data_IF_159879729577
#
_entry.id   IF_159879729577
#
_cell.length_a   1.000
_cell.length_b   1.000
_cell.length_c   1.000
_cell.angle_alpha   90.00
_cell.angle_beta   90.00
_cell.angle_gamma   90.00
#
_symmetry.space_group_name_H-M   'P 1'
#
loop_
_entity.id
_entity.type
_entity.pdbx_description
1 polymer ?
#
# COMPACT_ATOMS: atom_id res chain seq x y z
N UNK A 1 0.40 16.29 -4.70
CA UNK A 1 -0.02 14.86 -3.73
C UNK A 1 -1.14 14.41 -4.69
N UNK A 2 -0.74 13.10 -5.00
CA UNK A 2 -1.93 12.18 -5.30
C UNK A 2 -2.33 11.25 -4.94
N UNK A 3 -3.64 10.65 -5.23
CA UNK A 3 -4.10 9.08 -4.24
C UNK A 3 -3.79 8.14 -5.55
N UNK A 4 -2.83 7.33 -4.52
CA UNK A 4 -2.74 6.55 -5.60
C UNK A 4 -3.41 4.77 -4.75
N UNK A 5 -4.38 4.15 -5.93
CA UNK A 5 -4.61 2.90 -5.37
C UNK A 5 -3.57 1.69 -5.82
N UNK A 6 -2.89 0.93 -5.07
CA UNK A 6 -2.20 0.02 -4.96
C UNK A 6 -2.86 -1.36 -4.93
N UNK A 7 -3.20 -1.88 -5.93
CA UNK A 7 -3.71 -3.51 -5.95
C UNK A 7 -2.44 -4.59 -5.90
N UNK A 8 -2.58 -5.76 -4.76
CA UNK A 8 -1.52 -6.70 -4.64
C UNK A 8 -0.11 -5.57 -4.28
N UNK A 9 -0.26 -6.59 -2.85
CA UNK A 9 1.19 -5.43 -2.13
C UNK A 9 2.34 -6.12 -2.70
N UNK A 10 2.10 -7.47 -2.33
CA UNK A 10 3.42 -8.47 -3.10
C UNK A 10 4.64 -7.39 -2.36
N UNK A 11 5.71 -8.22 -2.73
CA UNK A 11 7.45 -7.18 -2.60
C UNK A 11 7.22 -6.68 -3.33
N UNK A 12 6.99 -6.18 -4.67
CA UNK A 12 6.95 -5.05 -4.91
C UNK A 12 6.39 -4.27 -5.24
N UNK A 13 4.99 -4.20 -4.03
CA UNK A 13 4.00 -3.42 -3.29
C UNK A 13 4.60 -2.79 -2.51
N UNK A 14 4.97 -3.50 -1.32
CA UNK A 14 5.56 -3.02 -0.58
C UNK A 14 6.84 -1.52 -0.96
N UNK A 15 7.83 -1.87 -1.53
CA UNK A 15 8.57 -1.03 -1.84
C UNK A 15 7.70 0.35 -2.99
N UNK A 16 7.17 -0.11 -3.68
CA UNK A 16 6.66 1.10 -4.25
C UNK A 16 5.67 1.91 -3.32
N UNK A 17 5.04 1.19 -2.26
CA UNK A 17 4.08 1.82 -1.49
C UNK A 17 5.11 2.82 -0.20
N UNK A 18 6.09 2.52 -0.06
CA UNK A 18 7.27 2.93 0.64
C UNK A 18 7.81 4.28 0.01
N UNK A 19 7.85 4.24 -1.28
CA UNK A 19 8.66 4.84 -1.95
C UNK A 19 7.51 6.31 -2.11
N UNK A 20 6.09 6.35 -2.51
CA UNK A 20 4.93 6.70 -3.10
C UNK A 20 5.13 7.64 -1.55
N UNK A 21 4.81 6.87 -0.43
CA UNK A 21 4.84 8.09 0.97
C UNK A 21 5.53 8.38 1.07
N UNK A 22 7.17 8.26 0.69
CA UNK A 22 8.14 9.47 0.88
C UNK A 22 8.17 10.97 0.18
N UNK A 23 7.27 10.65 -0.99
CA UNK A 23 7.31 11.75 -2.27
C UNK A 23 5.70 12.52 -1.44
N UNK A 24 4.51 12.08 -0.66
CA UNK A 24 4.27 12.69 -0.04
C UNK A 24 2.99 12.57 -0.87
N UNK A 25 2.63 11.23 -1.36
CA UNK A 25 1.45 10.56 -1.92
C UNK A 25 0.71 10.39 -0.92
N UNK A 26 -0.52 9.81 -1.25
CA UNK A 26 -1.72 9.42 -0.36
C UNK A 26 -1.43 7.81 -1.11
N UNK A 27 -1.33 6.69 -0.27
CA UNK A 27 -1.46 5.52 -0.76
C UNK A 27 -2.59 4.75 -0.16
N UNK A 28 -3.54 3.92 -0.79
CA UNK A 28 -4.16 3.11 -0.23
C UNK A 28 -3.90 1.65 -1.08
N UNK A 29 -3.78 0.75 -0.06
CA UNK A 29 -3.74 -0.33 -0.46
C UNK A 29 -4.73 -1.49 -0.77
N UNK A 30 -5.00 -2.98 -1.22
CA UNK A 30 -5.89 -3.61 -1.36
C UNK A 30 -4.74 -5.10 -1.84
N UNK A 31 -5.37 -5.96 -0.81
CA UNK A 31 -4.68 -7.33 -1.00
C UNK A 31 -5.36 -8.25 -0.37
N UNK A 32 -5.44 -9.77 -0.62
CA UNK A 32 -6.13 -10.51 -0.18
C UNK A 32 -5.52 -11.02 0.96
N UNK A 33 -3.73 -10.84 0.92
CA UNK A 33 -3.37 -11.53 2.23
C UNK A 33 -3.31 -10.55 3.14
N UNK A 34 -3.34 -11.17 4.40
CA UNK A 34 -3.32 -10.16 5.75
C UNK A 34 -1.80 -9.89 6.21
N UNK A 35 -1.20 -10.60 5.82
CA UNK A 35 0.34 -10.61 6.40
C UNK A 35 1.05 -9.36 5.15
N UNK A 36 0.70 -9.35 3.80
CA UNK A 36 1.04 -8.16 3.10
C UNK A 36 0.69 -6.64 3.04
N UNK A 37 -1.07 -6.62 4.14
CA UNK A 37 -1.46 -5.74 4.18
C UNK A 37 -0.58 -5.21 5.44
N UNK A 38 -0.58 -5.96 6.57
CA UNK A 38 0.35 -5.36 7.66
C UNK A 38 1.22 -4.90 7.55
N UNK A 39 2.21 -5.74 6.33
CA UNK A 39 3.52 -4.88 6.31
C UNK A 39 3.72 -3.37 5.41
N UNK A 40 2.56 -3.39 4.90
CA UNK A 40 2.30 -1.67 4.04
C UNK A 40 1.80 -1.06 5.30
N UNK A 41 1.30 -1.36 6.03
CA UNK A 41 0.23 -0.44 6.88
C UNK A 41 0.59 0.89 7.11
N UNK A 42 2.37 0.85 7.65
CA UNK A 42 3.04 2.23 8.50
C UNK A 42 3.33 3.26 7.22
N UNK A 43 3.21 2.34 5.86
CA UNK A 43 3.59 3.50 4.56
C UNK A 43 2.36 3.93 3.71
N UNK A 44 1.18 3.59 4.10
CA UNK A 44 -0.26 3.60 3.11
C UNK A 44 -1.12 4.59 4.05
N UNK A 45 -2.06 5.24 3.57
CA UNK A 45 -2.85 5.86 4.00
C UNK A 45 -4.42 5.39 4.53
N UNK A 46 -4.22 4.12 4.07
CA UNK A 46 -5.45 2.77 4.48
C UNK A 46 -4.97 1.64 3.84
N UNK A 47 -5.96 0.59 4.19
CA UNK A 47 -5.59 -0.53 3.60
C UNK A 47 -7.06 -0.98 4.19
N UNK A 48 -6.80 -2.13 2.88
CA UNK A 48 -8.26 -3.33 2.98
C UNK A 48 -7.65 -4.75 2.71
N UNK A 49 -8.36 -5.51 3.32
CA UNK A 49 -8.08 -6.74 2.83
C UNK A 49 -9.95 -7.14 1.96
N UNK A 50 -8.99 -7.93 0.90
CA UNK A 50 -10.39 -8.41 -0.20
C UNK A 50 -9.59 -8.10 -2.00
N UNK A 51 -10.62 -8.44 -2.03
CA UNK A 51 -10.27 -8.93 -3.84
C UNK A 51 -11.33 -7.91 -4.57
#
# INVERSE_FOLDING_TARGET
MKNILLIGTGRFGRHIAVQLSQLGHQVMAVDTNEERISDVLPYVTNAQIGD
#
